data_IF_889810358876
#
_entry.id   IF_889810358876
#
_cell.length_a   1.000
_cell.length_b   1.000
_cell.length_c   1.000
_cell.angle_alpha   90.00
_cell.angle_beta   90.00
_cell.angle_gamma   90.00
#
_symmetry.space_group_name_H-M   'P 1'
#
loop_
_entity.id
_entity.type
_entity.pdbx_description
1 polymer ?
#
# COMPACT_ATOMS: atom_id res chain seq x y z
N UNK A 1 3.66 -12.58 -27.33
CA UNK A 1 3.57 -11.66 -26.88
C UNK A 1 4.64 -10.78 -26.23
N UNK A 2 5.56 -9.99 -26.30
CA UNK A 2 6.78 -10.02 -25.20
C UNK A 2 6.23 -9.59 -24.00
N UNK A 3 6.24 -10.28 -22.98
CA UNK A 3 6.04 -9.35 -21.33
C UNK A 3 6.60 -8.31 -21.21
N UNK A 4 6.34 -7.24 -21.12
CA UNK A 4 6.94 -6.08 -21.04
C UNK A 4 7.48 -6.24 -19.12
N UNK A 5 8.86 -6.69 -18.73
CA UNK A 5 9.32 -6.24 -17.84
C UNK A 5 8.76 -5.31 -16.87
N UNK A 6 8.05 -5.23 -15.89
CA UNK A 6 7.81 -4.03 -15.64
C UNK A 6 8.69 -3.22 -14.46
N UNK A 7 8.97 -2.45 -15.05
CA UNK A 7 10.00 -1.94 -14.24
C UNK A 7 9.50 -1.17 -13.25
N UNK A 8 10.19 -1.85 -11.93
CA UNK A 8 10.40 -1.58 -10.59
C UNK A 8 10.24 0.28 -10.41
N UNK A 9 9.11 0.75 -9.58
CA UNK A 9 8.64 1.83 -9.19
C UNK A 9 8.26 2.04 -7.80
N UNK A 10 8.26 1.52 -6.83
CA UNK A 10 7.74 1.93 -5.45
C UNK A 10 8.99 3.15 -4.54
N UNK A 11 10.25 2.30 -4.61
CA UNK A 11 11.50 2.86 -4.51
C UNK A 11 11.52 4.27 -5.21
N UNK A 12 11.74 4.78 -6.07
CA UNK A 12 11.96 5.22 -7.03
C UNK A 12 11.08 6.24 -6.69
N UNK A 13 9.63 6.24 -6.54
CA UNK A 13 8.34 6.85 -6.57
C UNK A 13 8.45 7.64 -4.99
N UNK A 14 8.68 6.55 -4.24
CA UNK A 14 9.16 7.49 -2.89
C UNK A 14 10.32 8.32 -2.32
N UNK A 15 11.16 7.94 -3.07
CA UNK A 15 12.54 8.74 -3.00
C UNK A 15 12.23 10.31 -3.92
N UNK A 16 11.50 9.86 -4.94
CA UNK A 16 10.81 11.56 -5.29
C UNK A 16 10.53 12.37 -4.58
N UNK A 17 8.96 11.69 -3.75
CA UNK A 17 8.58 12.44 -3.00
C UNK A 17 9.45 12.70 -1.64
N UNK A 18 10.28 12.11 -0.91
CA UNK A 18 11.14 12.92 -0.28
C UNK A 18 12.18 13.63 -0.19
N UNK A 19 12.48 13.88 -1.72
CA UNK A 19 13.15 15.26 -2.33
C UNK A 19 12.52 16.28 -2.61
N UNK A 20 11.35 15.76 -3.56
CA UNK A 20 10.57 17.28 -3.47
C UNK A 20 9.62 18.10 -2.65
N UNK A 21 8.98 16.90 -1.21
CA UNK A 21 8.41 17.55 -0.39
C UNK A 21 9.08 17.30 1.25
N UNK A 22 9.79 16.63 1.19
CA UNK A 22 10.64 16.12 2.61
C UNK A 22 9.70 15.51 3.81
N UNK A 23 9.07 16.54 4.49
CA UNK A 23 7.88 15.87 5.53
C UNK A 23 6.65 16.11 5.14
N UNK A 24 6.57 16.95 4.45
CA UNK A 24 4.60 17.64 3.73
C UNK A 24 4.29 17.06 3.08
N UNK A 25 3.07 16.29 3.29
CA UNK A 25 2.25 15.82 2.71
C UNK A 25 2.21 15.79 1.28
N UNK A 26 2.47 14.67 0.15
CA UNK A 26 2.32 14.44 -1.27
C UNK A 26 0.41 14.90 -1.50
N UNK A 27 1.44 15.29 -3.00
CA UNK A 27 -0.30 15.16 -3.41
C UNK A 27 -0.82 13.45 -4.18
N UNK A 28 -2.14 13.50 -4.42
CA UNK A 28 -2.43 12.92 -4.88
C UNK A 28 -1.86 12.23 -6.36
N UNK A 29 -0.98 11.24 -6.59
CA UNK A 29 -0.10 10.50 -7.73
C UNK A 29 -1.25 10.43 -8.43
N UNK A 30 -1.75 10.86 -10.16
CA UNK A 30 -2.78 10.70 -11.24
C UNK A 30 -1.91 9.50 -12.03
N UNK A 31 -0.62 8.96 -11.83
CA UNK A 31 -0.46 8.32 -12.95
C UNK A 31 -0.64 6.65 -12.60
N UNK A 32 -1.07 6.33 -14.26
CA UNK A 32 -1.35 4.93 -13.38
C UNK A 32 0.02 3.79 -13.30
N UNK A 33 -0.01 2.99 -12.22
CA UNK A 33 0.70 2.12 -12.15
C UNK A 33 0.17 0.74 -11.96
N UNK A 34 1.36 -0.41 -11.37
CA UNK A 34 0.75 -1.94 -11.69
C UNK A 34 1.57 -2.04 -10.47
N UNK A 35 0.60 -2.88 -9.46
CA UNK A 35 1.24 -3.65 -8.45
C UNK A 35 0.49 -5.01 -8.78
N UNK A 36 1.23 -6.15 -7.56
CA UNK A 36 -0.18 -7.16 -6.90
C UNK A 36 0.54 -6.69 -5.67
N UNK A 37 -1.33 -7.25 -5.35
CA UNK A 37 -1.63 -7.58 -3.40
C UNK A 37 -1.08 -8.87 -3.12
N UNK A 38 0.07 -8.53 -1.88
CA UNK A 38 0.44 -10.06 -1.81
C UNK A 38 -0.04 -10.29 -0.53
N UNK A 39 -0.17 -9.33 0.33
CA UNK A 39 -1.23 -9.66 1.54
C UNK A 39 -2.27 -8.94 1.93
N UNK A 40 -3.27 -9.67 2.30
CA UNK A 40 -4.28 -8.99 2.76
C UNK A 40 -4.01 -8.64 4.65
N UNK A 41 -4.07 -7.81 5.12
CA UNK A 41 -3.64 -7.14 6.38
C UNK A 41 -4.97 -7.21 7.23
N UNK A 42 -5.82 -6.46 6.61
CA UNK A 42 -7.13 -6.62 7.16
C UNK A 42 -8.24 -7.17 6.31
N UNK A 43 -9.24 -7.83 6.46
CA UNK A 43 -10.37 -7.96 5.47
C UNK A 43 -11.38 -8.64 6.44
N UNK A 44 -12.50 -9.04 5.82
CA UNK A 44 -13.58 -9.54 6.47
C UNK A 44 -14.00 -10.55 7.44
N UNK A 45 -14.07 -10.31 8.35
CA UNK A 45 -14.02 -11.10 9.45
C UNK A 45 -15.53 -11.69 10.00
N UNK A 46 -15.75 -12.76 10.68
CA UNK A 46 -17.55 -13.22 11.05
C UNK A 46 -18.17 -11.58 11.76
N UNK A 47 -16.98 -11.00 12.56
CA UNK A 47 -17.70 -10.06 13.38
C UNK A 47 -17.75 -8.43 12.27
N UNK A 48 -17.17 -8.37 11.78
CA UNK A 48 -16.72 -7.28 10.67
C UNK A 48 -16.60 -7.62 9.18
N UNK A 49 -17.86 -8.40 8.25
CA UNK A 49 -17.95 -8.90 7.37
C UNK A 49 -17.38 -7.55 5.92
N UNK A 50 -17.92 -6.60 6.56
CA UNK A 50 -17.52 -5.65 5.31
C UNK A 50 -16.48 -4.54 6.10
N UNK A 51 -15.23 -4.97 6.51
CA UNK A 51 -14.65 -3.44 6.54
C UNK A 51 -14.28 -2.43 6.12
N UNK A 52 -14.74 -0.99 7.08
CA UNK A 52 -14.94 0.17 6.15
C UNK A 52 -13.41 0.72 5.50
N UNK A 53 -12.03 0.05 5.81
CA UNK A 53 -10.74 -0.24 5.38
C UNK A 53 -10.18 -1.37 5.49
N UNK A 54 -9.30 -1.16 3.90
CA UNK A 54 -8.80 -2.82 3.57
C UNK A 54 -7.28 -2.51 3.83
N UNK A 55 -6.48 -2.92 4.40
CA UNK A 55 -4.85 -3.02 4.46
C UNK A 55 -4.90 -4.31 3.95
N UNK A 56 -3.80 -3.91 3.25
CA UNK A 56 -3.20 -4.90 2.33
C UNK A 56 -1.64 -4.49 2.47
N UNK A 57 -0.23 -5.16 2.30
CA UNK A 57 1.03 -4.99 1.37
C UNK A 57 0.49 -5.44 -0.20
N UNK A 58 1.22 -4.16 -0.53
CA UNK A 58 1.03 -3.78 -2.43
C UNK A 58 2.98 -4.05 -2.48
N UNK A 59 3.37 -5.29 -3.88
CA UNK A 59 4.40 -4.89 -4.86
C UNK A 59 4.75 -4.24 -5.82
N UNK A 60 5.71 -4.12 -6.32
CA UNK A 60 5.64 -3.26 -7.77
C UNK A 60 6.35 -4.86 -8.28
N UNK A 61 6.99 -5.91 -7.79
CA UNK A 61 7.51 -6.97 -7.70
C UNK A 61 9.27 -7.24 -7.79
N UNK A 62 9.29 -6.24 -6.95
CA UNK A 62 10.74 -6.38 -6.20
C UNK A 62 10.76 -5.47 -4.53
N UNK A 63 10.01 -4.41 -4.55
CA UNK A 63 9.54 -4.09 -3.43
C UNK A 63 8.35 -4.09 -2.85
N UNK A 64 7.59 -4.59 -1.97
CA UNK A 64 6.25 -3.72 -0.96
C UNK A 64 6.40 -3.16 0.51
N UNK A 65 5.45 -2.19 0.28
CA UNK A 65 4.45 -1.31 1.06
C UNK A 65 3.18 -1.85 1.83
N UNK A 66 3.21 -1.43 2.94
CA UNK A 66 1.65 -1.36 3.27
C UNK A 66 0.97 -0.72 2.84
N UNK A 67 -0.53 -0.59 2.22
CA UNK A 67 -1.21 0.03 1.57
C UNK A 67 -2.55 0.29 2.37
N UNK A 68 -3.35 1.25 2.34
CA UNK A 68 -4.93 1.30 2.89
C UNK A 68 -5.47 1.73 1.37
N UNK A 69 -6.49 1.00 1.15
CA UNK A 69 -7.41 0.94 -0.06
C UNK A 69 -8.79 1.93 0.68
N UNK A 70 -9.16 3.17 -0.13
CA UNK A 70 -10.24 3.50 0.38
C UNK A 70 -11.56 3.33 0.42
N UNK A 71 -12.59 3.43 0.78
CA UNK A 71 -13.66 2.61 0.64
C UNK A 71 -14.16 2.66 -0.79
N UNK A 72 -14.14 3.76 -1.52
CA UNK A 72 -15.02 4.01 -2.65
C UNK A 72 -14.21 3.29 -3.78
N UNK A 73 -13.15 3.07 -3.48
CA UNK A 73 -11.95 2.19 -4.14
C UNK A 73 -12.79 0.60 -4.29
N UNK A 74 -12.88 0.29 -2.96
CA UNK A 74 -13.45 -1.01 -2.84
C UNK A 74 -14.83 -1.33 -3.24
N UNK A 75 -15.29 -0.76 -2.64
CA UNK A 75 -16.80 -0.46 -3.61
C UNK A 75 -17.02 -0.74 -5.10
N UNK A 76 -15.83 0.04 -5.86
CA UNK A 76 -16.29 0.33 -6.68
C UNK A 76 -15.87 -1.41 -7.69
N UNK A 77 -15.03 -1.82 -6.56
CA UNK A 77 -14.03 -2.85 -7.03
C UNK A 77 -15.17 -4.14 -7.61
N UNK A 78 -16.05 -4.21 -6.05
CA UNK A 78 -16.93 -4.99 -5.94
C UNK A 78 -18.35 -4.62 -7.15
N UNK A 79 -18.55 -3.77 -7.20
CA UNK A 79 -19.41 -3.01 -8.57
C UNK A 79 -19.04 -3.58 -10.12
N UNK A 80 -17.75 -3.70 -9.89
CA UNK A 80 -17.01 -3.97 -11.21
C UNK A 80 -17.22 -5.41 -11.81
N UNK A 81 -16.56 -6.03 -10.32
CA UNK A 81 -16.40 -7.58 -10.60
C UNK A 81 -17.56 -8.49 -9.85
N UNK A 82 -18.68 -7.95 -8.98
CA UNK A 82 -19.41 -9.02 -8.71
C UNK A 82 -18.65 -9.64 -7.27
N UNK A 83 -17.58 -9.45 -7.03
CA UNK A 83 -16.88 -10.54 -5.59
C UNK A 83 -16.39 -8.96 -5.35
N UNK A 84 -15.85 -9.60 -4.02
CA UNK A 84 -14.45 -8.94 -2.80
C UNK A 84 -13.12 -8.79 -3.32
N UNK A 85 -12.86 -7.86 -3.57
CA UNK A 85 -11.53 -7.62 -3.76
C UNK A 85 -10.60 -8.64 -2.57
N UNK A 86 -10.77 -8.96 -1.31
CA UNK A 86 -10.14 -9.47 -0.67
C UNK A 86 -10.59 -11.02 -1.12
N UNK A 87 -10.92 -11.62 -1.76
CA UNK A 87 -11.15 -12.90 -2.76
C UNK A 87 -9.90 -12.82 -3.62
N UNK A 88 -9.40 -11.71 -4.34
CA UNK A 88 -8.55 -11.71 -4.88
C UNK A 88 -7.15 -11.33 -4.47
N UNK A 89 -6.73 -12.69 -3.99
CA UNK A 89 -5.51 -13.03 -3.34
C UNK A 89 -4.47 -12.93 -4.49
N UNK A 90 -3.26 -12.25 -4.11
CA UNK A 90 -1.97 -12.17 -4.78
C UNK A 90 -2.43 -11.52 -6.62
N UNK A 91 -3.60 -11.05 -6.83
CA UNK A 91 -4.03 -10.78 -8.54
C UNK A 91 -3.42 -9.09 -8.46
N UNK A 92 -2.49 -9.37 -9.50
CA UNK A 92 -2.13 -8.09 -10.28
C UNK A 92 -3.36 -6.79 -10.27
N UNK A 93 -3.35 -5.76 -9.85
CA UNK A 93 -4.12 -4.38 -9.89
C UNK A 93 -3.33 -3.17 -11.15
N UNK A 94 -4.05 -2.37 -11.20
CA UNK A 94 -3.35 -1.25 -11.95
C UNK A 94 -4.03 -0.70 -10.37
N UNK A 95 -3.38 0.88 -9.87
CA UNK A 95 -3.58 1.38 -9.19
C UNK A 95 -3.26 2.90 -9.47
N UNK A 96 -4.21 3.83 -9.02
CA UNK A 96 -4.74 5.36 -9.62
C UNK A 96 -4.93 6.19 -8.16
N UNK A 97 -4.38 7.22 -8.12
CA UNK A 97 -4.96 8.80 -6.98
C UNK A 97 -4.36 7.62 -6.27
N UNK A 98 -2.80 7.83 -5.76
CA UNK A 98 -1.67 6.75 -4.57
C UNK A 98 -0.97 8.54 -4.14
N UNK A 99 -1.02 8.25 -2.90
CA UNK A 99 0.38 8.69 -1.95
C UNK A 99 0.22 7.98 -0.81
N UNK A 100 1.62 8.49 -0.47
CA UNK A 100 3.01 8.60 0.93
C UNK A 100 1.93 9.15 1.96
N UNK A 101 2.32 8.17 2.99
CA UNK A 101 1.59 8.67 4.36
C UNK A 101 2.12 8.09 5.48
N UNK A 102 2.16 8.58 7.01
CA UNK A 102 2.56 8.16 7.73
C UNK A 102 1.16 7.58 8.88
N UNK A 103 1.45 6.35 9.35
CA UNK A 103 0.14 5.85 9.93
C UNK A 103 0.75 4.67 10.68
N UNK A 104 -0.28 4.63 11.58
CA UNK A 104 -0.26 2.99 12.17
C UNK A 104 -0.85 1.83 11.32
N UNK A 105 -0.22 1.07 11.32
CA UNK A 105 -0.57 0.08 10.08
C UNK A 105 -1.19 -1.08 11.32
N UNK A 106 -2.30 -1.79 11.17
CA UNK A 106 -2.86 -2.91 11.71
C UNK A 106 -2.13 -3.73 11.68
N UNK A 107 -2.22 -4.82 12.55
CA UNK A 107 -1.21 -6.14 12.77
C UNK A 107 -1.59 -7.33 11.70
N UNK A 108 -3.23 -6.94 11.64
CA UNK A 108 -3.84 -8.22 11.32
C UNK A 108 -4.38 -9.65 12.35
N UNK A 109 -3.91 -9.20 13.57
CA UNK A 109 -4.15 -9.92 14.40
C UNK A 109 -5.02 -9.46 15.43
N UNK A 110 -6.32 -9.45 16.02
CA UNK A 110 -6.73 -9.34 17.25
C UNK A 110 -7.80 -8.15 16.89
N UNK A 111 -7.38 -7.48 15.46
CA UNK A 111 -7.78 -6.09 15.24
C UNK A 111 -6.59 -5.08 15.74
N UNK A 112 -5.64 -5.72 16.66
CA UNK A 112 -3.90 -4.74 17.18
C UNK A 112 -3.83 -3.50 15.94
N UNK A 113 -3.27 -3.22 16.23
CA UNK A 113 -2.72 -1.94 15.60
C UNK A 113 -1.36 -2.09 16.21
N UNK A 114 -0.63 -1.82 15.07
CA UNK A 114 1.32 -1.24 15.37
C UNK A 114 1.40 -0.38 16.13
N UNK A 115 2.36 -0.55 17.03
CA UNK A 115 2.48 1.06 17.99
C UNK A 115 3.46 2.19 17.16
N UNK A 116 4.45 1.56 16.36
CA UNK A 116 4.81 2.14 15.55
C UNK A 116 4.57 3.05 14.41
N UNK A 117 4.29 4.09 13.96
CA UNK A 117 3.96 4.89 12.92
C UNK A 117 4.79 4.02 11.45
N UNK A 118 4.30 3.43 10.38
CA UNK A 118 4.99 3.44 9.31
C UNK A 118 4.60 3.67 8.29
N UNK A 119 5.47 3.81 7.04
CA UNK A 119 5.09 4.79 5.88
C UNK A 119 3.86 3.63 5.53
N UNK A 120 3.17 4.41 4.77
CA UNK A 120 2.22 3.31 3.61
C UNK A 120 1.76 3.93 2.23
N UNK A 121 0.98 3.57 2.12
CA UNK A 121 0.47 4.30 0.99
C UNK A 121 -1.34 4.14 0.80
N UNK A 122 -2.00 5.56 0.50
CA UNK A 122 -3.32 5.50 0.44
C UNK A 122 -2.90 5.62 -1.12
N UNK A 123 -4.47 4.21 -1.01
CA UNK A 123 -5.10 4.18 -2.43
C UNK A 123 -6.37 4.47 -2.72
N UNK A 124 -6.91 5.63 -3.72
CA UNK A 124 -8.35 5.91 -3.88
C UNK A 124 -8.47 4.77 -5.05
N UNK A 125 -8.00 4.55 -5.82
CA UNK A 125 -8.83 3.75 -6.82
C UNK A 125 -8.04 2.61 -7.70
N UNK A 126 -8.25 1.55 -7.87
CA UNK A 126 -8.27 0.03 -8.23
C UNK A 126 -8.69 -0.16 -9.14
N UNK A 127 -8.06 -0.79 -9.93
CA UNK A 127 -8.72 -2.20 -10.82
C UNK A 127 -7.88 -3.27 -11.18
N UNK A 128 -8.33 -4.28 -11.28
CA UNK A 128 -8.39 -5.52 -11.28
C UNK A 128 -7.70 -5.65 -13.12
N UNK A 129 -6.59 -6.79 -12.97
CA UNK A 129 -6.03 -6.71 -14.30
C UNK A 129 -6.17 -8.31 -14.76
N UNK A 130 -5.83 -9.53 -13.76
CA UNK A 130 -5.76 -10.62 -13.69
C UNK A 130 -4.83 -11.22 -12.50
N UNK A 131 -4.66 -12.44 -12.61
CA UNK A 131 -3.88 -13.61 -11.59
C UNK A 131 -3.87 -13.55 -10.36
N UNK A 132 -5.25 -14.09 -10.01
CA UNK A 132 -5.65 -14.43 -8.91
C UNK A 132 -4.67 -16.00 -8.77
N UNK A 133 -4.05 -15.43 -7.33
CA UNK A 133 -3.76 -17.10 -6.70
C UNK A 133 -2.16 -17.48 -7.25
N UNK A 134 -1.87 -16.79 -7.91
CA UNK A 134 -0.06 -16.41 -8.27
C UNK A 134 0.87 -15.98 -7.28
N UNK A 135 1.73 -16.58 -6.43
CA UNK A 135 2.99 -15.97 -5.71
C UNK A 135 3.64 -14.88 -6.32
N UNK A 136 3.80 -14.02 -5.69
CA UNK A 136 4.84 -13.06 -6.21
C UNK A 136 6.57 -13.99 -6.77
N UNK A 137 6.69 -13.11 -7.89
CA UNK A 137 8.01 -13.85 -8.10
C UNK A 137 8.89 -13.06 -7.75
N UNK A 138 10.14 -13.95 -7.09
CA UNK A 138 11.21 -13.50 -6.30
C UNK A 138 11.03 -13.34 -4.70
N UNK A 139 12.25 -12.79 -4.35
CA UNK A 139 12.22 -12.15 -2.63
C UNK A 139 12.21 -10.92 -2.45
N UNK A 140 10.69 -9.82 -2.14
CA UNK A 140 10.16 -9.48 -1.77
C UNK A 140 11.14 -8.34 -0.80
N UNK A 141 11.22 -7.06 -0.94
CA UNK A 141 12.05 -6.20 0.47
C UNK A 141 10.97 -5.31 0.71
N UNK A 142 11.08 -4.89 2.04
CA UNK A 142 9.94 -3.96 2.51
C UNK A 142 11.17 -2.56 1.91
N UNK A 143 10.03 -2.01 1.69
CA UNK A 143 10.36 -0.57 0.76
C UNK A 143 11.65 0.30 1.73
N UNK A 144 11.24 0.60 2.92
CA UNK A 144 11.44 0.95 4.55
C UNK A 144 12.72 0.06 4.51
N UNK A 145 13.27 -0.91 4.44
CA UNK A 145 14.36 -1.76 4.79
C UNK A 145 15.47 -0.94 3.76
N UNK A 146 15.20 -0.68 2.80
CA UNK A 146 15.91 0.11 2.02
C UNK A 146 16.96 1.53 3.02
N UNK A 147 18.22 1.95 3.12
CA UNK A 147 18.98 2.76 3.82
C UNK A 147 18.28 3.85 3.82
N UNK A 148 18.23 4.40 3.04
CA UNK A 148 17.67 6.05 2.56
C UNK A 148 16.63 6.32 2.49
N UNK A 149 15.60 5.21 2.22
CA UNK A 149 14.11 4.91 2.81
C UNK A 149 13.78 5.25 4.40
N UNK A 150 14.61 4.51 5.30
CA UNK A 150 14.71 4.11 6.71
C UNK A 150 14.80 5.54 7.08
N UNK A 151 16.51 6.22 6.85
CA UNK A 151 16.80 7.67 7.42
C UNK A 151 15.72 8.52 6.82
N UNK A 152 14.92 8.53 5.80
CA UNK A 152 13.90 9.47 5.67
C UNK A 152 12.94 9.63 6.67
N UNK A 153 12.41 8.19 6.77
CA UNK A 153 10.96 7.59 7.70
C UNK A 153 11.32 7.91 8.62
N UNK A 154 12.55 8.24 9.42
CA UNK A 154 13.57 7.98 11.03
C UNK A 154 13.29 9.42 11.05
N UNK A 155 13.90 10.40 10.13
CA UNK A 155 13.48 11.83 9.95
C UNK A 155 11.86 12.16 10.51
N UNK A 156 10.83 11.48 9.80
CA UNK A 156 9.52 12.15 9.35
C UNK A 156 8.80 11.42 10.89
N UNK A 157 9.16 10.63 11.59
CA UNK A 157 8.63 10.26 12.84
C UNK A 157 9.58 10.93 14.45
N UNK A 158 10.46 11.66 13.82
CA UNK A 158 10.88 12.31 15.11
C UNK A 158 10.30 13.69 14.97
N UNK A 159 10.12 13.67 13.86
CA UNK A 159 9.34 15.31 13.54
C UNK A 159 7.92 14.91 13.90
N UNK A 160 7.19 14.50 14.10
CA UNK A 160 5.78 14.08 14.36
C UNK A 160 6.21 13.25 16.02
N UNK A 161 7.16 12.63 16.86
CA UNK A 161 7.09 12.73 18.01
C UNK A 161 7.27 14.13 18.69
N UNK A 162 7.65 15.22 17.99
CA UNK A 162 7.76 16.59 18.85
C UNK A 162 6.41 17.52 19.04
N UNK A 163 5.04 16.36 18.83
CA UNK A 163 3.78 16.86 19.03
C UNK A 163 3.52 15.99 20.20
N UNK A 164 3.77 15.49 20.94
CA UNK A 164 3.17 14.62 22.05
C UNK A 164 3.62 15.16 23.57
N UNK A 165 4.07 16.30 23.47
CA UNK A 165 4.19 16.64 24.77
C UNK A 165 3.09 18.09 25.29
N UNK A 166 1.99 17.75 25.42
CA UNK A 166 0.88 18.96 26.32
C UNK A 166 -0.14 18.09 26.72
#
# INVERSE_FOLDING_TARGET
MGTILRKPWLLDYLLGVAREFGGEPAPLSEQKRLVQIVKFITGPTERNPNPFEIWTEVSDGTHFIPARLSSAAVDRHLQDHGERISACKTGYFSIKQYRPFLTHVPTGVNDEIESMARLALEIESVGLIGSKGEPPFGDLTLVTAEERMRRWTGGLLKDQGRSEIY
#
